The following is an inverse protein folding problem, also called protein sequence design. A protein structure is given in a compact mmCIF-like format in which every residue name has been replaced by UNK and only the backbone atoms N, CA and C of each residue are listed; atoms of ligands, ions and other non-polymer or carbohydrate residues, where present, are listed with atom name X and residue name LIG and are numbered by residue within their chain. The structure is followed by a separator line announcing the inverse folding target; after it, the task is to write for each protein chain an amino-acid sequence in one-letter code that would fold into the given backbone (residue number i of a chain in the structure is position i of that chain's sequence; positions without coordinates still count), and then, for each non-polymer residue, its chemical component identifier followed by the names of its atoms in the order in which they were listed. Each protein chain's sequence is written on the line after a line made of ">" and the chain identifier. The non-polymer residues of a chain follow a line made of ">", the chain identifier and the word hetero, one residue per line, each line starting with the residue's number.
data_IF_061941264939
#
_entry.id   IF_061941264939
#
_cell.length_a   1.000
_cell.length_b   1.000
_cell.length_c   1.000
_cell.angle_alpha   90.00
_cell.angle_beta   90.00
_cell.angle_gamma   90.00
#
_symmetry.space_group_name_H-M   'P 1'
#
loop_
_entity.id
_entity.type
_entity.pdbx_description
1 polymer ?
#
# COMPACT_ATOMS: atom_id res chain seq x y z
N UNK A 1 -19.06 -58.84 60.17
CA UNK A 1 -19.10 -57.27 60.49
C UNK A 1 -18.12 -56.62 59.82
N UNK A 2 -18.62 -55.48 59.25
CA UNK A 2 -18.15 -54.67 58.61
C UNK A 2 -16.96 -54.28 57.73
N UNK A 3 -17.05 -53.69 56.24
CA UNK A 3 -17.46 -52.68 55.99
C UNK A 3 -17.80 -52.68 54.28
N UNK A 4 -18.18 -52.08 53.87
CA UNK A 4 -18.41 -51.36 52.61
C UNK A 4 -17.49 -50.37 52.04
N UNK A 5 -16.90 -50.52 51.16
CA UNK A 5 -15.93 -49.16 50.30
C UNK A 5 -17.22 -48.77 49.54
N UNK A 6 -17.24 -47.66 49.84
CA UNK A 6 -17.84 -46.46 49.31
C UNK A 6 -17.03 -45.99 47.90
N UNK A 7 -17.74 -45.68 46.35
CA UNK A 7 -16.92 -45.24 45.44
C UNK A 7 -16.90 -43.92 45.22
N UNK A 8 -15.98 -43.31 45.13
CA UNK A 8 -16.32 -41.54 45.29
C UNK A 8 -16.51 -41.31 43.38
N UNK A 9 -17.38 -40.32 43.01
CA UNK A 9 -17.48 -39.90 41.66
C UNK A 9 -15.97 -39.23 41.41
N UNK A 10 -15.46 -39.73 40.25
CA UNK A 10 -14.49 -39.21 39.16
C UNK A 10 -14.48 -37.75 38.92
N UNK A 11 -14.53 -36.33 38.89
CA UNK A 11 -15.13 -35.63 38.47
C UNK A 11 -14.19 -35.38 36.82
N UNK A 12 -14.55 -35.77 35.83
CA UNK A 12 -13.79 -35.28 34.77
C UNK A 12 -13.86 -33.65 34.24
N UNK A 13 -12.02 -33.11 34.61
CA UNK A 13 -11.88 -31.71 34.52
C UNK A 13 -12.04 -32.01 32.55
N UNK A 14 -12.84 -31.24 31.95
CA UNK A 14 -13.28 -31.02 30.10
C UNK A 14 -11.86 -30.06 30.29
N UNK A 15 -10.96 -29.99 29.60
CA UNK A 15 -10.06 -29.56 29.14
C UNK A 15 -10.63 -28.73 27.66
N UNK A 16 -10.96 -27.41 27.64
CA UNK A 16 -11.74 -26.99 26.22
C UNK A 16 -10.17 -26.55 25.71
N UNK A 17 -9.25 -27.46 24.61
CA UNK A 17 -8.66 -26.95 23.53
C UNK A 17 -9.09 -25.55 23.16
N UNK A 18 -8.59 -24.05 23.12
CA UNK A 18 -8.11 -23.13 22.27
C UNK A 18 -7.18 -23.70 21.20
N UNK A 19 -7.91 -23.57 19.87
CA UNK A 19 -7.19 -24.37 18.56
C UNK A 19 -6.85 -22.42 18.61
N UNK A 20 -5.58 -22.44 18.57
CA UNK A 20 -5.05 -20.91 18.41
C UNK A 20 -5.44 -20.90 16.56
N UNK A 21 -6.43 -20.09 16.41
CA UNK A 21 -5.58 -19.88 14.31
C UNK A 21 -4.78 -19.06 14.26
N UNK A 22 -3.71 -19.89 13.76
CA UNK A 22 -2.86 -19.54 12.93
C UNK A 22 -3.24 -18.62 11.86
N UNK A 23 -2.62 -17.56 11.58
CA UNK A 23 -3.00 -16.78 10.48
C UNK A 23 -2.14 -17.68 9.56
N UNK A 24 -2.92 -18.04 8.20
CA UNK A 24 -2.80 -18.63 7.15
C UNK A 24 -2.10 -18.20 6.26
N UNK A 25 -0.45 -18.46 5.94
CA UNK A 25 0.10 -17.55 5.31
C UNK A 25 0.35 -17.92 3.83
N UNK A 26 -0.59 -17.66 2.06
CA UNK A 26 -0.21 -18.13 1.21
C UNK A 26 1.12 -18.05 0.25
N UNK A 27 1.66 -19.18 0.26
CA UNK A 27 3.05 -18.80 -0.92
C UNK A 27 2.58 -19.56 -2.30
N UNK A 28 3.57 -19.52 -2.80
CA UNK A 28 3.67 -20.03 -4.21
C UNK A 28 4.90 -19.16 -4.72
N UNK A 29 5.33 -20.39 -6.31
CA UNK A 29 6.80 -19.65 -6.80
C UNK A 29 6.41 -19.15 -8.26
N UNK A 30 6.68 -18.30 -8.90
CA UNK A 30 6.32 -17.79 -10.25
C UNK A 30 7.56 -17.40 -11.23
N UNK A 31 8.09 -17.68 -12.24
CA UNK A 31 8.69 -16.58 -13.21
C UNK A 31 7.60 -15.65 -13.83
N UNK A 32 6.66 -15.90 -13.85
CA UNK A 32 5.60 -14.65 -14.47
C UNK A 32 5.18 -13.56 -13.26
N UNK A 33 5.84 -12.67 -13.22
CA UNK A 33 5.62 -11.53 -12.62
C UNK A 33 5.76 -10.09 -13.35
N UNK A 34 5.50 -8.92 -13.05
CA UNK A 34 5.31 -7.38 -13.02
C UNK A 34 5.37 -6.85 -11.57
N UNK A 35 6.60 -6.27 -11.23
CA UNK A 35 6.62 -5.31 -10.49
C UNK A 35 6.32 -4.15 -10.90
N UNK A 36 5.07 -3.39 -10.50
CA UNK A 36 5.08 -1.79 -10.66
C UNK A 36 4.43 -0.72 -9.69
N UNK A 37 5.22 0.64 -10.01
CA UNK A 37 5.23 1.62 -9.07
C UNK A 37 4.61 2.78 -9.91
N UNK A 38 3.45 2.90 -9.24
CA UNK A 38 2.55 4.18 -9.53
C UNK A 38 2.93 5.51 -8.82
N UNK A 39 3.57 6.12 -9.25
CA UNK A 39 4.46 7.43 -8.98
C UNK A 39 2.95 8.74 -9.03
N UNK A 40 2.59 9.66 -8.30
CA UNK A 40 1.54 10.61 -8.92
C UNK A 40 2.44 11.58 -8.12
N UNK A 41 2.07 13.34 -8.61
CA UNK A 41 2.36 14.22 -8.02
C UNK A 41 1.04 14.81 -8.68
N UNK A 42 0.55 15.65 -7.00
CA UNK A 42 -1.03 15.92 -6.72
C UNK A 42 -0.20 17.86 -6.24
N UNK A 43 -0.83 18.83 -6.63
CA UNK A 43 -1.07 20.06 -5.79
C UNK A 43 -2.32 20.00 -5.19
N UNK A 44 -1.94 20.36 -3.71
CA UNK A 44 -2.70 20.52 -3.02
C UNK A 44 -2.91 21.90 -2.18
N UNK A 45 -4.20 22.10 -1.95
CA UNK A 45 -4.37 23.39 -1.09
C UNK A 45 -4.92 23.44 0.04
N UNK A 46 -4.70 23.74 1.07
CA UNK A 46 -5.14 23.74 2.88
C UNK A 46 -5.81 24.70 3.05
N UNK A 47 -7.35 24.89 3.49
CA UNK A 47 -8.37 25.90 3.57
C UNK A 47 -8.44 25.54 4.86
N UNK A 48 -8.01 26.66 5.66
CA UNK A 48 -8.62 26.89 7.64
C UNK A 48 -9.48 27.82 7.69
N UNK A 49 -10.55 27.44 8.61
CA UNK A 49 -10.79 28.40 9.13
C UNK A 49 -10.71 29.66 10.01
N UNK A 50 -11.04 30.77 9.43
CA UNK A 50 -10.63 31.89 9.95
C UNK A 50 -11.39 32.23 11.33
N UNK A 51 -11.23 31.25 12.46
CA UNK A 51 -11.82 31.39 13.58
C UNK A 51 -10.99 32.00 14.58
N UNK A 52 -9.49 32.19 13.95
CA UNK A 52 -8.36 32.08 15.14
C UNK A 52 -7.46 30.99 16.22
N UNK A 53 -8.31 30.21 15.86
CA UNK A 53 -7.91 28.74 16.79
C UNK A 53 -7.63 27.74 15.49
N UNK A 54 -6.93 27.67 15.43
CA UNK A 54 -5.83 26.29 14.93
C UNK A 54 -6.14 25.27 15.28
N UNK A 55 -7.44 23.99 14.53
CA UNK A 55 -7.65 23.04 15.21
C UNK A 55 -7.90 22.03 14.12
N UNK A 56 -7.12 20.42 14.42
CA UNK A 56 -7.03 19.78 13.49
C UNK A 56 -8.43 19.81 12.39
N UNK A 57 -9.40 19.25 12.82
CA UNK A 57 -10.69 19.44 12.30
C UNK A 57 -11.32 20.83 11.69
N UNK A 58 -10.81 21.90 11.25
CA UNK A 58 -10.86 23.46 11.19
C UNK A 58 -10.13 23.37 9.69
N UNK A 59 -9.40 22.22 8.79
CA UNK A 59 -8.55 22.56 7.71
C UNK A 59 -9.35 21.34 6.49
N UNK A 60 -9.49 22.00 6.01
CA UNK A 60 -9.92 21.37 4.49
C UNK A 60 -8.59 21.58 3.40
N UNK A 61 -8.65 20.11 3.01
CA UNK A 61 -7.28 20.07 2.22
C UNK A 61 -8.53 19.71 0.67
N UNK A 62 -7.87 20.53 -0.44
CA UNK A 62 -8.61 20.23 -2.14
C UNK A 62 -7.37 19.76 -2.93
N UNK A 63 -8.00 18.74 -3.37
CA UNK A 63 -7.01 18.23 -4.60
C UNK A 63 -6.89 19.09 -5.65
N UNK A 64 -6.24 19.36 -6.71
CA UNK A 64 -5.92 20.13 -8.19
C UNK A 64 -5.31 19.44 -8.85
N UNK A 65 -4.63 20.18 -9.89
CA UNK A 65 -4.48 19.11 -11.33
C UNK A 65 -3.05 17.63 -10.74
N UNK A 66 -3.45 16.99 -11.27
CA UNK A 66 -2.25 15.83 -10.94
C UNK A 66 -2.04 15.20 -11.92
N UNK A 67 -0.96 14.44 -12.21
CA UNK A 67 -0.25 13.51 -13.15
C UNK A 67 0.49 12.43 -12.11
N UNK A 68 0.25 11.10 -13.18
CA UNK A 68 0.65 10.09 -12.60
C UNK A 68 1.74 9.13 -13.78
N UNK A 69 2.96 8.24 -13.32
CA UNK A 69 3.83 7.62 -14.14
C UNK A 69 3.69 6.48 -13.68
N UNK A 70 3.57 5.67 -14.77
CA UNK A 70 3.50 3.83 -14.18
C UNK A 70 5.22 3.92 -14.17
N UNK A 71 5.57 3.18 -13.26
CA UNK A 71 7.52 2.53 -13.49
C UNK A 71 6.72 0.85 -13.70
N UNK A 72 7.43 0.39 -14.97
CA UNK A 72 7.22 -1.18 -14.92
C UNK A 72 8.92 -2.00 -14.64
N UNK A 73 8.83 -2.55 -14.09
CA UNK A 73 10.13 -3.61 -13.76
C UNK A 73 11.49 -2.70 -13.70
N UNK A 74 11.21 -1.51 -13.05
CA UNK A 74 12.03 -0.34 -13.17
C UNK A 74 12.74 0.16 -14.45
N UNK A 75 12.01 -0.37 -15.30
CA UNK A 75 12.54 0.40 -16.99
C UNK A 75 11.73 1.35 -17.05
N UNK A 76 12.80 2.40 -17.19
CA UNK A 76 12.17 3.87 -18.15
C UNK A 76 11.60 4.13 -18.27
N UNK A 77 10.12 4.29 -18.13
CA UNK A 77 9.26 5.00 -18.99
C UNK A 77 9.33 5.95 -20.15
N UNK A 78 8.71 6.17 -21.03
CA UNK A 78 8.68 7.16 -21.75
C UNK A 78 8.44 8.44 -21.86
N UNK A 79 7.68 8.51 -20.74
CA UNK A 79 6.89 9.75 -20.15
C UNK A 79 7.55 10.47 -19.11
N UNK A 80 8.48 9.49 -19.05
CA UNK A 80 9.36 10.14 -17.62
C UNK A 80 10.53 11.31 -18.01
N UNK A 81 10.04 12.48 -17.14
CA UNK A 81 10.78 13.55 -17.38
C UNK A 81 11.80 13.67 -16.29
N UNK A 82 11.75 12.95 -15.12
CA UNK A 82 13.29 13.05 -14.02
C UNK A 82 13.46 11.79 -13.65
N UNK A 83 14.31 11.61 -12.66
CA UNK A 83 14.94 10.11 -12.01
C UNK A 83 16.30 9.57 -12.84
N UNK A 84 16.19 8.53 -12.40
CA UNK A 84 15.60 7.48 -11.06
C UNK A 84 15.95 8.40 -10.06
N UNK A 85 14.83 8.38 -9.06
CA UNK A 85 14.96 9.09 -7.59
C UNK A 85 15.98 8.23 -6.70
N UNK A 86 16.03 8.86 -5.69
CA UNK A 86 16.76 7.38 -4.37
C UNK A 86 15.84 5.96 -4.50
N UNK A 87 14.99 5.87 -4.61
CA UNK A 87 14.06 4.50 -4.84
C UNK A 87 13.92 3.94 -6.06
N UNK A 88 14.90 4.43 -7.06
CA UNK A 88 14.87 4.13 -8.50
C UNK A 88 13.15 4.20 -9.21
N UNK A 89 12.55 5.03 -8.86
CA UNK A 89 11.71 5.45 -9.48
C UNK A 89 11.72 7.07 -10.34
N UNK A 90 10.96 6.93 -11.84
CA UNK A 90 11.24 7.60 -12.95
C UNK A 90 9.89 8.64 -12.34
N UNK A 91 9.77 10.07 -12.35
CA UNK A 91 8.70 10.57 -12.27
C UNK A 91 8.22 11.66 -13.40
N UNK A 92 6.67 11.27 -14.16
CA UNK A 92 6.39 12.37 -15.07
C UNK A 92 6.65 14.01 -14.56
N UNK A 93 6.56 14.63 -15.89
CA UNK A 93 6.22 16.18 -15.57
C UNK A 93 5.51 16.15 -14.44
N UNK A 94 5.31 17.97 -14.26
CA UNK A 94 4.76 18.61 -12.93
C UNK A 94 3.56 18.82 -13.35
N UNK A 95 2.26 18.55 -12.33
CA UNK A 95 1.29 18.91 -13.28
C UNK A 95 1.07 20.66 -13.01
N UNK A 96 -0.01 21.26 -13.79
CA UNK A 96 0.39 23.05 -13.45
C UNK A 96 -0.21 23.13 -12.21
N UNK A 97 0.75 24.32 -11.89
CA UNK A 97 0.52 24.73 -10.43
C UNK A 97 -0.95 25.50 -10.60
N UNK A 98 -1.74 25.39 -9.85
CA UNK A 98 -3.30 26.31 -9.51
C UNK A 98 -2.64 27.24 -9.43
N UNK A 99 -3.91 28.25 -9.94
CA UNK A 99 -4.01 29.67 -10.09
C UNK A 99 -4.37 30.69 -9.14
N UNK A 100 -3.95 31.35 -8.64
CA UNK A 100 -5.41 32.17 -7.82
C UNK A 100 -6.57 32.15 -7.92
N UNK A 101 -7.47 32.26 -9.49
CA UNK A 101 -8.75 32.00 -9.74
C UNK A 101 -9.06 30.81 -9.14
N UNK A 102 -8.33 29.59 -9.65
CA UNK A 102 -8.84 28.35 -9.11
C UNK A 102 -8.83 27.35 -7.66
N UNK A 103 -8.58 28.62 -6.71
CA UNK A 103 -7.94 28.82 -5.25
C UNK A 103 -9.27 29.28 -4.80
N UNK A 104 -9.66 30.20 -5.25
CA UNK A 104 -11.09 31.71 -4.84
C UNK A 104 -12.06 30.81 -5.40
N UNK A 105 -11.98 30.20 -6.05
CA UNK A 105 -13.08 29.45 -7.00
C UNK A 105 -13.50 28.37 -6.19
N UNK A 106 -12.63 27.79 -5.08
CA UNK A 106 -13.01 26.69 -4.45
C UNK A 106 -13.33 27.02 -2.60
N UNK A 107 -12.83 28.47 -2.45
CA UNK A 107 -13.24 28.83 -1.18
C UNK A 107 -14.25 29.02 -0.42
N UNK A 108 -14.46 28.41 0.89
CA UNK A 108 -15.66 28.12 1.43
C UNK A 108 -15.85 29.67 2.27
N UNK A 109 -17.03 30.02 3.01
CA UNK A 109 -17.12 31.32 3.69
C UNK A 109 -16.34 30.70 4.90
N UNK A 110 -15.80 31.66 5.70
CA UNK A 110 -14.87 31.91 6.64
C UNK A 110 -13.17 30.88 6.47
N UNK A 111 -13.01 31.11 5.34
CA UNK A 111 -11.75 30.16 4.88
C UNK A 111 -10.63 31.30 4.41
N UNK A 112 -9.25 30.39 4.61
CA UNK A 112 -8.00 31.37 3.99
C UNK A 112 -7.27 30.15 3.56
N UNK A 113 -6.65 30.41 1.89
CA UNK A 113 -6.09 29.32 1.50
C UNK A 113 -4.56 29.46 2.03
N UNK A 114 -4.26 27.90 2.15
CA UNK A 114 -2.43 28.17 2.31
C UNK A 114 -2.21 28.23 0.75
N UNK A 115 -0.39 28.54 0.91
CA UNK A 115 0.22 28.00 -0.07
C UNK A 115 -0.19 26.99 -1.01
N UNK A 116 -0.06 26.72 -2.57
CA UNK A 116 -0.07 24.89 -3.12
C UNK A 116 0.67 24.68 -2.42
N UNK A 117 0.82 23.59 -2.18
CA UNK A 117 1.89 22.10 -1.55
C UNK A 117 1.58 21.22 -2.78
N UNK A 118 2.83 20.86 -3.52
CA UNK A 118 3.03 19.66 -4.28
C UNK A 118 3.05 18.32 -3.09
N UNK A 119 2.68 16.97 -3.61
CA UNK A 119 2.25 15.81 -2.83
C UNK A 119 2.75 15.43 -3.70
N UNK A 120 3.61 14.10 -3.30
CA UNK A 120 4.31 12.77 -4.15
C UNK A 120 3.79 11.78 -3.41
N UNK A 121 3.19 11.15 -3.86
CA UNK A 121 2.80 9.63 -3.71
C UNK A 121 3.21 8.23 -4.41
N UNK A 122 3.11 6.98 -3.99
CA UNK A 122 3.46 6.08 -4.76
C UNK A 122 2.74 4.83 -4.53
N UNK A 123 2.07 4.36 -5.28
CA UNK A 123 1.31 3.54 -5.15
C UNK A 123 2.35 1.75 -5.58
N UNK A 124 2.58 0.94 -4.95
CA UNK A 124 3.19 -0.35 -5.13
C UNK A 124 2.64 -1.42 -5.42
N UNK A 125 2.81 -1.78 -6.85
CA UNK A 125 1.88 -3.66 -6.92
C UNK A 125 2.53 -4.23 -7.49
N UNK A 126 2.83 -5.54 -7.33
CA UNK A 126 2.97 -6.78 -7.81
C UNK A 126 1.70 -7.46 -8.64
N UNK A 127 1.94 -7.52 -10.12
CA UNK A 127 0.76 -8.52 -10.91
C UNK A 127 1.75 -9.92 -10.65
N UNK A 128 0.86 -10.73 -10.36
CA UNK A 128 1.40 -12.14 -10.53
C UNK A 128 0.37 -13.32 -10.98
N UNK A 129 0.80 -14.45 -11.48
CA UNK A 129 0.17 -15.51 -12.69
C UNK A 129 0.25 -16.61 -11.36
N UNK A 130 -0.91 -16.51 -10.39
CA UNK A 130 -1.72 -17.44 -9.43
C UNK A 130 -2.87 -18.26 -10.20
N UNK A 131 -2.15 -19.66 -10.16
CA UNK A 131 -3.21 -20.73 -10.41
C UNK A 131 -3.25 -20.68 -12.44
N UNK A 132 -2.48 -19.65 -12.69
CA UNK A 132 -3.14 -19.72 -14.20
C UNK A 132 -4.26 -18.07 -14.35
N UNK A 133 -4.48 -17.27 -13.52
CA UNK A 133 -4.68 -16.23 -13.51
C UNK A 133 -4.21 -14.79 -12.90
N UNK A 134 -4.32 -14.19 -13.60
CA UNK A 134 -3.24 -13.00 -13.46
C UNK A 134 -3.96 -11.76 -12.23
N UNK A 135 -3.02 -11.90 -11.04
CA UNK A 135 -3.51 -10.73 -9.82
C UNK A 135 -3.15 -9.58 -10.06
N UNK A 136 -3.32 -8.69 -10.18
CA UNK A 136 -2.47 -7.30 -9.21
C UNK A 136 -2.74 -7.04 -8.10
N UNK A 137 -1.77 -7.57 -6.96
CA UNK A 137 -1.52 -7.05 -5.68
C UNK A 137 -1.22 -6.08 -4.79
N UNK A 138 -1.88 -5.04 -4.08
CA UNK A 138 -0.65 -4.20 -3.31
C UNK A 138 0.06 -4.76 -2.98
N UNK A 139 1.24 -3.94 -2.46
CA UNK A 139 2.45 -4.23 -1.45
C UNK A 139 3.34 -2.75 -1.28
N UNK A 140 4.75 -3.04 -0.84
CA UNK A 140 5.41 -1.98 -0.21
C UNK A 140 6.51 -2.15 -0.77
N UNK A 141 7.10 -1.34 -0.90
CA UNK A 141 8.69 -0.60 -2.36
C UNK A 141 10.09 -1.73 -1.72
N UNK A 142 9.74 -2.49 -0.91
CA UNK A 142 10.92 -3.13 -0.26
C UNK A 142 10.35 -4.95 -1.52
N UNK A 143 9.30 -4.80 -1.28
CA UNK A 143 8.54 -5.92 -2.19
C UNK A 143 8.78 -5.67 -4.02
N UNK A 144 8.42 -4.54 -4.50
CA UNK A 144 8.82 -3.85 -5.49
C UNK A 144 10.50 -3.66 -5.69
N UNK A 145 11.07 -3.57 -5.47
CA UNK A 145 12.60 -3.23 -5.20
C UNK A 145 13.22 -4.93 -5.27
N UNK A 146 12.37 -5.98 -4.48
CA UNK A 146 13.49 -7.11 -4.73
C UNK A 146 12.67 -8.07 -6.12
N UNK A 147 11.56 -7.93 -6.17
CA UNK A 147 10.72 -8.46 -7.70
C UNK A 147 11.90 -7.33 -8.95
N UNK A 148 11.98 -6.35 -8.85
CA UNK A 148 12.63 -5.53 -10.46
C UNK A 148 14.11 -5.95 -9.83
N UNK A 149 14.95 -6.02 -9.03
CA UNK A 149 16.30 -6.62 -9.29
C UNK A 149 16.17 -8.40 -9.69
N UNK A 150 15.16 -9.17 -9.17
CA UNK A 150 14.84 -10.78 -10.06
C UNK A 150 14.37 -10.44 -10.84
N UNK A 151 13.94 -9.67 -11.44
CA UNK A 151 13.22 -9.41 -12.75
C UNK A 151 14.49 -9.47 -13.79
N UNK A 152 15.54 -8.26 -13.56
CA UNK A 152 17.23 -8.14 -14.00
C UNK A 152 17.44 -8.62 -14.40
N UNK A 153 17.14 -10.05 -13.86
CA UNK A 153 18.40 -11.63 -13.63
C UNK A 153 17.52 -12.43 -14.17
N UNK A 154 16.35 -12.11 -14.52
CA UNK A 154 14.97 -13.40 -15.26
C UNK A 154 15.38 -14.32 -13.84
N UNK A 155 15.49 -14.06 -12.57
CA UNK A 155 15.25 -15.27 -11.95
C UNK A 155 13.43 -15.29 -11.08
N UNK A 156 12.84 -16.29 -11.06
CA UNK A 156 11.82 -16.68 -10.50
C UNK A 156 11.74 -15.85 -9.09
N UNK A 157 10.35 -16.03 -8.80
CA UNK A 157 9.86 -15.69 -7.57
C UNK A 157 9.28 -16.38 -6.68
N UNK A 158 9.56 -16.41 -5.07
CA UNK A 158 8.77 -17.32 -4.41
C UNK A 158 7.90 -15.95 -3.24
N UNK A 159 6.84 -16.08 -3.71
CA UNK A 159 5.36 -14.56 -3.30
C UNK A 159 5.13 -15.23 -2.07
N UNK A 160 4.84 -14.79 -1.45
CA UNK A 160 3.98 -14.91 0.16
C UNK A 160 2.84 -13.71 -0.08
N UNK A 161 1.95 -14.17 0.46
CA UNK A 161 0.97 -13.14 0.50
C UNK A 161 0.84 -13.03 1.73
N UNK A 162 -0.28 -11.80 1.90
CA UNK A 162 -0.93 -11.38 2.47
C UNK A 162 -2.36 -12.01 3.56
N UNK A 163 -2.99 -11.25 4.39
CA UNK A 163 -3.98 -11.79 4.81
C UNK A 163 -5.10 -11.67 4.02
N UNK A 164 -6.07 -13.00 4.07
CA UNK A 164 -6.74 -13.20 2.59
C UNK A 164 -6.27 -13.09 1.15
N UNK A 165 -5.18 -13.11 0.69
CA UNK A 165 -4.94 -13.09 -0.02
C UNK A 165 -4.76 -11.58 -1.14
N UNK A 166 -4.81 -10.94 0.52
CA UNK A 166 -5.41 -9.28 -0.37
C UNK A 166 -4.39 -8.53 -0.44
N UNK A 167 -2.84 -8.93 -0.41
CA UNK A 167 -1.78 -8.36 -0.28
C UNK A 167 -0.21 -9.28 -0.85
N UNK A 168 0.66 -8.75 -1.04
CA UNK A 168 1.87 -9.52 -0.87
C UNK A 168 2.90 -9.13 -0.10
N UNK A 169 3.33 -9.74 0.83
CA UNK A 169 3.78 -9.28 1.94
C UNK A 169 5.55 -9.44 2.10
N UNK A 170 5.91 -10.24 1.16
CA UNK A 170 7.15 -10.28 1.18
C UNK A 170 7.50 -11.11 -0.41
N UNK A 171 8.62 -11.41 -1.09
CA UNK A 171 9.01 -11.79 -2.09
C UNK A 171 10.48 -12.44 -1.69
N UNK A 172 11.16 -13.81 -2.14
CA UNK A 172 12.24 -14.21 -1.69
C UNK A 172 12.74 -14.30 -3.49
N UNK A 173 13.67 -14.47 -3.87
CA UNK A 173 14.64 -14.67 -5.24
C UNK A 173 15.02 -16.10 -5.24
N UNK A 174 14.50 -16.92 -6.19
CA UNK A 174 15.28 -18.12 -6.45
C UNK A 174 16.25 -17.98 -7.60
#
# INVERSE_FOLDING_TARGET
>A
MLIRKYIGPALLGGFVAIAACEPITTNFSTSDYSANATVTYTWHVRYNQDSGQDRPNDTRIEKFASVSLENQNGVRPGLAVTGPDEKGLWWPQLPPKPTVDDIEARLDKNERPEAPELIKSVDYTLTVNQAGQQRTLPTRYEVYREAVKAHANQSPLEVILGPQDGSVLSVNVQ
#
